data_IF_348568002954
#
_entry.id   IF_348568002954
#
_cell.length_a   1.000
_cell.length_b   1.000
_cell.length_c   1.000
_cell.angle_alpha   90.00
_cell.angle_beta   90.00
_cell.angle_gamma   90.00
#
_symmetry.space_group_name_H-M   'P 1'
#
loop_
_entity.id
_entity.type
_entity.pdbx_description
1 polymer ?
#
# COMPACT_ATOMS: atom_id res chain seq x y z
N UNK A 1 77.13 23.03 -18.26
CA UNK A 1 76.62 21.59 -18.03
C UNK A 1 75.66 21.66 -16.46
N UNK A 2 76.61 21.24 -15.55
CA UNK A 2 75.91 21.20 -14.22
C UNK A 2 74.47 22.26 -13.84
N UNK A 3 74.37 23.53 -14.40
CA UNK A 3 73.67 24.22 -13.74
C UNK A 3 72.19 24.05 -14.53
N UNK A 4 71.87 23.11 -15.80
CA UNK A 4 71.00 22.94 -16.39
C UNK A 4 70.32 21.97 -15.84
N UNK A 5 71.39 20.96 -15.07
CA UNK A 5 70.49 19.56 -14.39
C UNK A 5 69.97 19.62 -13.03
N UNK A 6 70.26 21.00 -12.29
CA UNK A 6 69.85 21.33 -11.21
C UNK A 6 68.24 22.21 -11.39
N UNK A 7 68.21 22.69 -12.41
CA UNK A 7 66.77 23.46 -12.92
C UNK A 7 66.18 22.51 -13.49
N UNK A 8 66.23 21.65 -14.44
CA UNK A 8 65.43 20.32 -14.89
C UNK A 8 64.92 19.80 -13.40
N UNK A 9 65.47 18.88 -12.37
CA UNK A 9 65.23 17.99 -11.65
C UNK A 9 64.42 19.27 -10.34
N UNK A 10 64.70 20.20 -10.05
CA UNK A 10 64.21 21.09 -9.34
C UNK A 10 62.65 21.43 -10.05
N UNK A 11 62.21 21.12 -11.26
CA UNK A 11 61.22 21.34 -12.03
C UNK A 11 59.99 20.49 -11.84
N UNK A 12 60.91 19.20 -11.53
CA UNK A 12 60.05 17.98 -11.60
C UNK A 12 60.12 17.58 -10.20
N UNK A 13 60.43 18.23 -9.25
CA UNK A 13 59.88 18.08 -8.06
C UNK A 13 58.54 19.28 -7.66
N UNK A 14 58.45 19.77 -8.28
CA UNK A 14 57.48 20.99 -8.41
C UNK A 14 56.33 20.68 -8.75
N UNK A 15 56.29 20.13 -10.17
CA UNK A 15 55.47 19.48 -10.98
C UNK A 15 54.40 18.12 -10.01
N UNK A 16 55.32 16.69 -9.87
CA UNK A 16 55.39 15.68 -8.75
C UNK A 16 53.98 16.01 -7.62
N UNK A 17 54.59 17.48 -6.71
CA UNK A 17 54.14 17.71 -5.46
C UNK A 17 52.60 18.98 -5.45
N UNK A 18 52.93 19.36 -6.73
CA UNK A 18 50.97 19.35 -7.18
C UNK A 18 50.28 18.46 -7.66
N UNK A 19 50.63 17.53 -8.81
CA UNK A 19 49.98 16.07 -8.81
C UNK A 19 49.47 15.44 -7.54
N UNK A 20 50.28 15.20 -6.37
CA UNK A 20 50.08 14.49 -5.33
C UNK A 20 48.71 15.45 -4.00
N UNK A 21 49.04 16.80 -4.47
CA UNK A 21 47.84 17.76 -3.29
C UNK A 21 46.50 17.61 -4.19
N UNK A 22 46.83 17.91 -5.69
CA UNK A 22 45.42 17.53 -6.51
C UNK A 22 44.58 16.17 -6.16
N UNK A 23 45.62 15.08 -6.54
CA UNK A 23 45.05 13.79 -5.97
C UNK A 23 44.42 13.81 -4.36
N UNK A 24 45.43 14.26 -3.46
CA UNK A 24 44.50 13.96 -2.48
C UNK A 24 43.27 15.01 -1.82
N UNK A 25 43.09 15.94 -2.92
CA UNK A 25 42.17 17.08 -2.41
C UNK A 25 40.45 16.35 -3.07
N UNK A 26 41.01 15.90 -4.29
CA UNK A 26 40.30 14.90 -5.36
C UNK A 26 39.42 13.56 -4.15
N UNK A 27 40.65 13.10 -3.96
CA UNK A 27 40.33 12.04 -2.90
C UNK A 27 39.46 12.30 -1.58
N UNK A 28 39.22 13.39 -1.03
CA UNK A 28 38.48 14.27 -0.09
C UNK A 28 37.48 15.00 -0.57
N UNK A 29 37.01 15.59 -1.47
CA UNK A 29 35.79 15.60 -2.38
C UNK A 29 34.93 14.50 -2.78
N UNK A 30 35.14 13.33 -3.02
CA UNK A 30 34.80 12.12 -2.91
C UNK A 30 34.20 11.92 -2.45
N UNK A 31 34.74 11.44 -1.28
CA UNK A 31 34.63 10.83 0.29
C UNK A 31 33.90 12.02 1.24
N UNK A 32 33.54 12.81 0.86
CA UNK A 32 32.65 14.08 1.31
C UNK A 32 31.13 13.94 0.57
N UNK A 33 31.30 13.86 -0.75
CA UNK A 33 29.96 13.56 -1.77
C UNK A 33 29.44 12.25 -1.54
N UNK A 34 30.25 11.42 -1.10
CA UNK A 34 30.04 9.76 -0.94
C UNK A 34 29.20 10.04 0.72
N UNK A 35 29.52 10.81 1.40
CA UNK A 35 29.16 10.69 3.30
C UNK A 35 27.57 11.49 2.94
N UNK A 36 27.70 12.95 1.94
CA UNK A 36 26.49 13.42 1.64
C UNK A 36 25.02 13.12 1.32
N UNK A 37 25.57 12.29 -0.13
CA UNK A 37 24.41 11.15 -1.20
C UNK A 37 23.82 10.60 0.16
N UNK A 38 25.18 9.68 1.32
CA UNK A 38 24.32 8.76 2.07
C UNK A 38 23.32 9.35 3.45
N UNK A 39 23.91 10.65 3.64
CA UNK A 39 23.07 11.51 4.48
C UNK A 39 21.94 11.62 4.07
N UNK A 40 22.10 12.17 2.72
CA UNK A 40 20.91 12.98 2.01
C UNK A 40 19.92 12.15 1.53
N UNK A 41 19.62 10.74 1.74
CA UNK A 41 19.29 9.45 1.07
C UNK A 41 18.11 9.28 1.76
N UNK A 42 16.84 10.01 0.99
CA UNK A 42 15.95 9.73 1.54
C UNK A 42 15.26 8.00 2.42
N UNK A 43 15.04 8.20 3.37
CA UNK A 43 14.37 6.65 4.42
C UNK A 43 13.80 6.37 3.08
N UNK A 44 14.15 5.15 3.09
CA UNK A 44 13.30 4.29 2.21
C UNK A 44 11.83 4.16 2.43
N UNK A 45 11.02 4.86 1.40
CA UNK A 45 9.50 5.10 1.54
C UNK A 45 8.87 4.38 2.10
N UNK A 46 8.55 3.95 3.11
CA UNK A 46 7.80 2.82 4.07
C UNK A 46 6.77 2.28 3.15
N UNK A 47 7.11 1.20 2.77
CA UNK A 47 5.95 0.14 1.75
C UNK A 47 4.52 0.23 2.13
N UNK A 48 3.56 0.44 1.15
CA UNK A 48 2.27 1.12 1.27
C UNK A 48 1.68 0.02 2.69
N UNK A 49 1.23 0.56 3.52
CA UNK A 49 0.28 -0.38 4.93
C UNK A 49 -0.58 -0.82 4.12
N UNK A 50 -0.74 -2.25 3.86
CA UNK A 50 -1.32 -3.21 3.34
C UNK A 50 -2.57 -3.37 4.39
N UNK A 51 -3.96 -2.03 4.25
CA UNK A 51 -4.88 -2.60 5.44
C UNK A 51 -5.27 -3.85 5.18
N UNK A 52 -5.76 -4.27 6.36
CA UNK A 52 -6.34 -5.58 6.26
C UNK A 52 -7.84 -5.83 5.52
N UNK A 53 -7.89 -5.93 4.37
CA UNK A 53 -8.98 -6.10 3.14
C UNK A 53 -10.42 -6.41 4.56
N UNK A 54 -10.60 -6.84 5.40
CA UNK A 54 -11.73 -7.05 6.69
C UNK A 54 -11.89 -5.84 7.14
N UNK A 55 -10.55 -5.16 7.54
CA UNK A 55 -11.19 -3.79 8.30
C UNK A 55 -11.24 -2.95 7.66
N UNK A 56 -10.77 -2.81 6.22
CA UNK A 56 -11.41 -1.75 5.28
C UNK A 56 -12.70 -2.24 5.22
N UNK A 57 -13.08 -2.80 4.92
CA UNK A 57 -14.66 -3.20 4.45
C UNK A 57 -15.16 -2.90 5.60
N UNK A 58 -14.90 -2.86 6.89
CA UNK A 58 -15.57 -2.83 8.28
C UNK A 58 -15.71 -1.44 8.36
N UNK A 59 -14.72 -0.30 8.12
CA UNK A 59 -14.51 0.77 7.87
C UNK A 59 -15.31 1.79 7.22
N UNK A 60 -15.10 0.70 5.68
CA UNK A 60 -16.63 1.55 4.63
C UNK A 60 -17.67 1.32 5.40
N UNK A 61 -18.11 0.54 5.52
CA UNK A 61 -19.44 0.00 6.13
C UNK A 61 -20.29 0.93 7.07
N UNK A 62 -19.08 0.80 8.10
CA UNK A 62 -19.62 1.75 9.27
C UNK A 62 -19.63 3.16 8.90
N UNK A 63 -18.69 3.45 7.84
CA UNK A 63 -18.65 5.02 7.75
C UNK A 63 -19.65 5.73 7.29
N UNK A 64 -20.14 4.97 5.94
CA UNK A 64 -21.53 5.56 5.43
C UNK A 64 -22.91 4.85 4.97
N UNK A 65 -21.98 3.67 4.14
CA UNK A 65 -23.05 2.54 3.67
C UNK A 65 -23.97 1.99 4.47
N UNK A 66 -23.50 1.62 5.89
CA UNK A 66 -24.97 0.59 6.53
C UNK A 66 -25.71 1.83 7.52
N UNK A 67 -27.27 1.46 7.52
CA UNK A 67 -28.34 2.72 8.08
C UNK A 67 -28.97 2.05 9.35
N UNK A 68 -29.28 0.78 9.03
CA UNK A 68 -30.28 0.44 9.96
C UNK A 68 -29.36 -0.72 11.13
N UNK A 69 -28.07 -0.98 11.12
CA UNK A 69 -27.57 -1.53 12.03
C UNK A 69 -26.12 -1.35 12.65
N UNK A 70 -26.29 -1.08 14.20
CA UNK A 70 -25.28 -1.03 15.11
C UNK A 70 -24.15 -1.26 14.51
N UNK A 71 -22.84 -0.74 14.42
CA UNK A 71 -21.27 -1.22 14.37
C UNK A 71 -21.35 -2.54 14.59
N UNK A 72 -21.74 -3.46 16.04
CA UNK A 72 -21.72 -4.37 16.66
C UNK A 72 -22.29 -5.30 15.70
N UNK A 73 -23.71 -5.93 15.35
CA UNK A 73 -24.55 -6.20 14.95
C UNK A 73 -24.10 -6.35 13.27
N UNK A 74 -23.23 -4.93 12.65
CA UNK A 74 -22.35 -5.09 11.30
C UNK A 74 -21.14 -6.20 10.92
N UNK A 75 -20.75 -5.92 12.57
CA UNK A 75 -19.42 -6.68 12.95
C UNK A 75 -19.61 -8.43 12.96
N UNK A 76 -20.61 -8.66 13.46
CA UNK A 76 -20.92 -9.92 13.93
C UNK A 76 -21.25 -10.39 12.79
N UNK A 77 -22.52 -9.93 11.94
CA UNK A 77 -23.02 -10.32 11.22
C UNK A 77 -21.98 -10.72 9.62
N UNK A 78 -21.40 -9.94 9.20
CA UNK A 78 -19.86 -9.55 8.56
C UNK A 78 -19.10 -11.28 8.91
N UNK A 79 -18.85 -11.49 10.06
CA UNK A 79 -17.99 -12.70 10.30
C UNK A 79 -18.64 -13.68 9.90
N UNK A 80 -19.50 -13.79 10.66
CA UNK A 80 -20.69 -15.31 9.79
C UNK A 80 -20.58 -15.18 8.28
N UNK A 81 -20.78 -14.19 7.45
CA UNK A 81 -20.41 -14.21 5.74
C UNK A 81 -19.52 -14.41 5.81
N UNK A 82 -18.34 -14.08 6.39
CA UNK A 82 -16.98 -14.80 6.21
C UNK A 82 -16.29 -16.26 6.55
N UNK A 83 -16.84 -16.39 7.14
CA UNK A 83 -16.46 -17.79 7.86
C UNK A 83 -17.41 -18.96 6.64
N UNK A 84 -16.59 -19.79 6.02
CA UNK A 84 -17.06 -20.64 5.04
C UNK A 84 -17.93 -22.15 6.06
N UNK A 85 -17.72 -21.88 7.50
CA UNK A 85 -18.47 -23.06 7.99
C UNK A 85 -19.74 -22.77 8.63
N UNK A 86 -19.91 -20.92 8.56
CA UNK A 86 -21.03 -20.52 8.89
C UNK A 86 -21.92 -20.58 7.73
N UNK A 87 -21.13 -20.17 7.10
CA UNK A 87 -22.03 -19.89 5.43
C UNK A 87 -21.05 -20.15 4.32
N UNK A 88 -21.91 -21.32 3.41
CA UNK A 88 -21.24 -21.57 2.73
C UNK A 88 -21.16 -20.57 1.30
N UNK A 89 -20.37 -20.82 0.53
CA UNK A 89 -20.50 -20.23 -0.52
C UNK A 89 -21.51 -20.03 -1.59
N UNK A 90 -22.18 -20.88 -1.64
CA UNK A 90 -23.78 -21.40 -2.37
C UNK A 90 -24.92 -20.72 -1.27
N UNK A 91 -24.77 -20.47 -0.45
CA UNK A 91 -25.43 -19.88 0.57
C UNK A 91 -25.35 -18.26 0.50
N UNK A 92 -23.92 -18.13 0.17
CA UNK A 92 -23.39 -16.58 0.32
C UNK A 92 -24.29 -16.31 -0.72
N UNK A 93 -24.15 -16.75 -2.31
CA UNK A 93 -24.28 -16.58 -3.24
C UNK A 93 -25.90 -16.64 -3.49
N UNK A 94 -26.87 -17.19 -2.37
CA UNK A 94 -28.21 -17.22 -2.96
C UNK A 94 -28.57 -15.99 -2.23
N UNK A 95 -27.86 -16.23 -0.48
CA UNK A 95 -28.15 -14.48 -0.25
C UNK A 95 -27.86 -13.34 -0.46
N UNK A 96 -26.71 -13.14 -1.61
CA UNK A 96 -26.92 -12.08 -2.46
C UNK A 96 -27.85 -11.63 -3.21
N UNK A 97 -28.23 -12.91 -3.73
CA UNK A 97 -29.47 -12.38 -4.71
C UNK A 97 -30.70 -12.25 -4.45
N UNK A 98 -31.14 -12.94 -3.31
CA UNK A 98 -32.06 -12.80 -2.65
C UNK A 98 -32.53 -11.01 -2.00
N UNK A 99 -31.20 -10.60 -1.95
CA UNK A 99 -31.40 -9.34 -1.15
C UNK A 99 -31.27 -7.82 -2.33
N UNK A 100 -29.92 -8.83 -3.58
CA UNK A 100 -30.41 -7.82 -4.56
C UNK A 100 -31.66 -7.46 -5.00
N UNK A 101 -32.21 -9.25 -5.32
CA UNK A 101 -34.18 -8.73 -5.80
C UNK A 101 -35.01 -7.84 -4.96
N UNK A 102 -34.32 -7.65 -3.57
CA UNK A 102 -35.19 -6.94 -2.88
C UNK A 102 -34.64 -5.15 -2.55
N UNK A 103 -33.82 -5.31 -2.85
CA UNK A 103 -33.03 -3.58 -3.49
C UNK A 103 -33.79 -3.15 -4.77
N UNK A 104 -34.12 -3.92 -5.54
CA UNK A 104 -34.44 -3.97 -6.92
C UNK A 104 -35.82 -3.61 -6.96
N UNK A 105 -36.66 -4.16 -5.54
CA UNK A 105 -37.74 -3.79 -5.42
C UNK A 105 -38.78 -2.38 -4.96
N UNK A 106 -39.49 -2.49 -5.94
CA UNK A 106 -40.24 -1.00 -5.32
C UNK A 106 -41.05 -1.12 -4.21
N UNK A 107 -41.77 -2.49 -4.17
CA UNK A 107 -42.95 -2.81 -3.50
C UNK A 107 -42.45 -3.50 -2.06
N UNK A 108 -41.00 -3.23 -1.66
CA UNK A 108 -40.49 -4.22 -0.74
C UNK A 108 -40.08 -3.34 0.59
N UNK A 109 -41.11 -3.67 1.71
CA UNK A 109 -41.43 -2.58 2.77
C UNK A 109 -40.04 -1.90 3.36
N UNK A 110 -38.90 -2.67 3.36
CA UNK A 110 -37.81 -2.25 4.56
C UNK A 110 -36.72 -2.11 3.24
N UNK A 111 -36.62 -0.85 2.01
CA UNK A 111 -35.49 -0.71 1.67
C UNK A 111 -34.47 -0.39 1.81
N UNK A 112 -33.96 0.14 3.02
CA UNK A 112 -32.71 0.77 3.61
C UNK A 112 -31.88 -0.52 4.05
N UNK A 113 -32.69 -1.62 4.90
CA UNK A 113 -32.21 -2.95 5.39
C UNK A 113 -32.16 -3.61 4.22
N UNK A 114 -32.50 -4.20 3.34
CA UNK A 114 -32.17 -4.80 2.01
C UNK A 114 -31.07 -4.16 1.37
N UNK A 115 -30.93 -3.06 1.49
CA UNK A 115 -29.41 -2.30 0.70
C UNK A 115 -28.37 -2.47 1.91
N UNK A 116 -28.86 -2.33 3.18
CA UNK A 116 -27.41 -3.02 4.28
C UNK A 116 -27.04 -4.08 4.07
N UNK A 117 -27.98 -5.20 3.92
CA UNK A 117 -28.08 -6.58 3.89
C UNK A 117 -26.98 -6.69 2.54
N UNK A 118 -27.21 -5.90 1.68
CA UNK A 118 -26.85 -6.26 0.44
C UNK A 118 -25.46 -5.78 0.20
N UNK A 119 -25.13 -5.02 0.94
CA UNK A 119 -24.22 -3.82 0.67
C UNK A 119 -22.92 -4.99 1.48
N UNK A 120 -23.43 -5.62 3.01
CA UNK A 120 -22.77 -6.18 4.02
C UNK A 120 -22.15 -7.71 3.35
N UNK A 121 -23.13 -8.49 2.46
CA UNK A 121 -22.93 -9.56 1.61
C UNK A 121 -21.82 -9.88 0.47
N UNK A 122 -21.94 -8.39 -0.31
CA UNK A 122 -21.03 -7.99 -1.37
C UNK A 122 -20.08 -7.82 -0.63
N UNK A 123 -19.46 -7.13 0.02
CA UNK A 123 -18.10 -6.72 0.60
C UNK A 123 -17.63 -8.19 0.78
N UNK A 124 -18.47 -9.18 1.73
CA UNK A 124 -18.10 -10.64 1.73
C UNK A 124 -17.71 -11.30 0.49
N UNK A 125 -18.36 -11.16 -0.40
CA UNK A 125 -18.46 -11.85 -1.54
C UNK A 125 -16.90 -11.75 -1.87
N UNK A 126 -16.69 -9.97 -2.00
CA UNK A 126 -15.26 -10.09 -2.75
C UNK A 126 -14.26 -10.32 -1.91
N UNK A 127 -14.42 -9.89 -0.24
CA UNK A 127 -13.15 -10.86 0.51
C UNK A 127 -13.12 -12.11 0.07
N UNK A 128 -13.87 -12.64 -0.14
CA UNK A 128 -13.84 -14.33 -0.07
C UNK A 128 -13.59 -14.49 -1.47
N UNK A 129 -13.77 -13.74 -2.42
CA UNK A 129 -13.47 -14.16 -3.50
C UNK A 129 -14.74 -15.26 -4.57
N UNK A 130 -15.77 -15.12 -3.73
CA UNK A 130 -17.09 -15.62 -4.40
C UNK A 130 -17.74 -14.51 -5.33
N UNK A 131 -17.94 -15.40 -6.52
CA UNK A 131 -18.51 -14.98 -7.48
C UNK A 131 -19.79 -14.36 -7.54
N UNK A 132 -21.13 -13.51 -7.90
CA UNK A 132 -22.57 -13.57 -8.06
C UNK A 132 -23.19 -15.03 -8.82
N UNK A 133 -24.10 -15.13 -8.70
CA UNK A 133 -25.27 -16.37 -9.57
C UNK A 133 -25.15 -15.39 -11.17
N UNK A 134 -24.79 -15.56 -11.88
CA UNK A 134 -25.29 -15.11 -13.52
C UNK A 134 -26.09 -14.68 -13.74
N UNK A 135 -26.43 -13.55 -14.29
CA UNK A 135 -27.72 -12.91 -14.44
C UNK A 135 -28.65 -11.99 -13.33
N UNK A 136 -27.30 -11.79 -12.34
CA UNK A 136 -27.85 -10.09 -11.44
C UNK A 136 -27.09 -9.11 -12.42
#
# INVERSE_FOLDING_TARGET
MMQDLQRFLGRDQGAARVEAVFAGVALVVAAVMAVFLFVAAPAPEAAPVRNDPVEEAMSQMMGREIRQFTPLQVRSRFQTYLDPNERTDSQLRNAHRTWAGRVGDPRYDRPDLANDMFIMIDHAMRIRGVQPHEGL
#
